data_IF_162611915466
#
_entry.id   IF_162611915466
#
_cell.length_a   1.000
_cell.length_b   1.000
_cell.length_c   1.000
_cell.angle_alpha   90.00
_cell.angle_beta   90.00
_cell.angle_gamma   90.00
#
_symmetry.space_group_name_H-M   'P 1'
#
loop_
_entity.id
_entity.type
_entity.pdbx_description
1 polymer ?
#
# COMPACT_ATOMS: atom_id res chain seq x y z
N UNK A 1 -30.76 27.63 -27.59
CA UNK A 1 -29.01 27.55 -27.03
C UNK A 1 -28.53 27.69 -28.57
N UNK A 2 -27.39 28.76 -28.63
CA UNK A 2 -26.73 28.89 -29.70
C UNK A 2 -25.71 27.79 -29.99
N UNK A 3 -25.27 27.14 -30.67
CA UNK A 3 -24.42 26.24 -30.93
C UNK A 3 -23.18 26.95 -31.53
N UNK A 4 -21.57 27.04 -30.73
CA UNK A 4 -21.06 27.64 -30.94
C UNK A 4 -20.24 26.29 -31.51
N UNK A 5 -19.65 26.31 -32.85
CA UNK A 5 -18.33 25.77 -33.64
C UNK A 5 -16.94 25.83 -32.70
N UNK A 6 -16.15 24.62 -32.60
CA UNK A 6 -15.24 24.18 -32.11
C UNK A 6 -14.19 24.52 -32.88
N UNK A 7 -13.54 25.43 -32.81
CA UNK A 7 -12.12 25.06 -33.86
C UNK A 7 -11.18 24.09 -33.50
N UNK A 8 -10.54 23.49 -34.47
CA UNK A 8 -10.13 22.11 -34.83
C UNK A 8 -8.89 22.06 -33.70
N UNK A 9 -8.39 23.47 -32.87
CA UNK A 9 -6.99 23.35 -31.71
C UNK A 9 -8.10 22.61 -30.62
N UNK A 10 -8.85 22.91 -30.44
CA UNK A 10 -10.11 22.40 -29.21
C UNK A 10 -10.44 21.22 -29.40
N UNK A 11 -10.36 20.77 -30.50
CA UNK A 11 -11.13 19.46 -30.56
C UNK A 11 -10.03 18.14 -29.87
N UNK A 12 -8.74 18.83 -29.45
CA UNK A 12 -7.97 17.55 -28.91
C UNK A 12 -7.02 18.79 -27.71
N UNK A 13 -6.79 17.26 -27.19
CA UNK A 13 -5.49 17.69 -25.80
C UNK A 13 -4.64 17.69 -25.95
N UNK A 14 -3.52 18.42 -27.01
CA UNK A 14 -2.28 18.39 -26.86
C UNK A 14 -1.46 18.22 -25.45
N UNK A 15 -0.48 17.58 -25.37
CA UNK A 15 0.73 17.25 -24.43
C UNK A 15 1.95 17.68 -24.88
N UNK A 16 2.30 18.92 -24.54
CA UNK A 16 4.12 19.15 -25.93
C UNK A 16 4.86 18.63 -24.64
N UNK A 17 6.14 18.23 -25.75
CA UNK A 17 7.08 16.88 -25.26
C UNK A 17 7.74 17.70 -24.47
N UNK A 18 8.10 19.13 -24.46
CA UNK A 18 8.83 20.04 -23.64
C UNK A 18 8.35 20.45 -22.08
N UNK A 19 7.09 19.59 -21.84
CA UNK A 19 6.53 19.65 -20.42
C UNK A 19 6.89 18.22 -19.98
N UNK A 20 7.42 16.94 -20.35
CA UNK A 20 7.29 16.03 -19.99
C UNK A 20 8.69 15.81 -18.91
N UNK A 21 9.73 16.74 -18.45
CA UNK A 21 10.76 17.07 -18.24
C UNK A 21 12.00 15.38 -18.69
N UNK A 22 11.43 14.46 -19.14
CA UNK A 22 12.65 13.43 -19.72
C UNK A 22 12.44 12.86 -20.92
N UNK A 23 13.46 13.01 -21.90
CA UNK A 23 13.65 12.38 -23.55
C UNK A 23 13.25 11.41 -23.24
N UNK A 24 13.56 10.46 -22.60
CA UNK A 24 13.18 9.07 -22.44
C UNK A 24 12.22 8.52 -21.24
N UNK A 25 11.18 7.86 -20.58
CA UNK A 25 11.02 6.90 -19.40
C UNK A 25 12.02 6.35 -19.00
N UNK A 26 12.91 5.84 -19.38
CA UNK A 26 14.11 5.03 -19.02
C UNK A 26 14.85 6.02 -17.45
N UNK A 27 14.51 7.82 -18.19
CA UNK A 27 15.28 8.23 -17.52
C UNK A 27 14.76 8.25 -16.04
N UNK A 28 13.66 8.21 -15.62
CA UNK A 28 12.61 8.18 -14.29
C UNK A 28 12.50 6.84 -13.38
N UNK A 29 12.92 7.38 -12.27
CA UNK A 29 13.43 6.38 -11.34
C UNK A 29 11.81 6.13 -10.45
N UNK A 30 11.94 5.12 -9.99
CA UNK A 30 10.35 4.71 -9.43
C UNK A 30 9.12 5.52 -9.02
N UNK A 31 8.30 5.73 -8.81
CA UNK A 31 7.32 6.52 -7.98
C UNK A 31 7.39 5.96 -6.56
N UNK A 32 7.38 6.93 -5.58
CA UNK A 32 7.21 6.52 -4.57
C UNK A 32 5.97 6.49 -3.85
N UNK A 33 5.19 5.67 -3.66
CA UNK A 33 4.18 5.40 -2.91
C UNK A 33 2.68 5.48 -3.67
N UNK A 34 1.52 6.08 -3.83
CA UNK A 34 0.11 5.92 -4.30
C UNK A 34 -0.09 7.29 -4.91
N UNK A 35 0.40 7.12 -6.21
CA UNK A 35 -0.10 8.65 -6.99
C UNK A 35 -1.62 8.55 -6.78
N UNK A 36 -1.94 10.11 -7.04
CA UNK A 36 -3.40 10.63 -6.59
C UNK A 36 -4.60 9.92 -5.53
N UNK A 37 -3.72 9.42 -4.67
CA UNK A 37 -4.45 8.54 -3.46
C UNK A 37 -3.93 9.10 -2.06
N UNK A 38 -4.37 10.54 -2.06
CA UNK A 38 -3.27 11.08 -0.51
C UNK A 38 -4.97 10.78 0.62
N UNK A 39 -5.52 10.75 0.47
CA UNK A 39 -6.76 10.45 1.09
C UNK A 39 -6.49 8.84 1.67
N UNK A 40 -6.33 7.98 0.85
CA UNK A 40 -6.38 6.74 1.04
C UNK A 40 -4.69 6.28 1.70
N UNK A 41 -4.12 7.10 1.57
CA UNK A 41 -2.63 6.85 2.62
C UNK A 41 -2.77 7.59 3.75
N UNK A 42 -3.41 8.68 3.87
CA UNK A 42 -4.17 9.20 5.18
C UNK A 42 -4.20 7.69 6.32
N UNK A 43 -5.58 7.51 5.68
CA UNK A 43 -6.65 6.15 6.41
C UNK A 43 -5.34 5.48 6.34
N UNK A 44 -4.44 5.15 5.70
CA UNK A 44 -3.75 3.68 5.92
C UNK A 44 -2.36 4.17 6.92
N UNK A 45 -1.80 4.92 7.12
CA UNK A 45 -1.64 5.69 7.92
C UNK A 45 -2.09 5.83 9.26
N UNK A 46 -2.75 6.32 9.05
CA UNK A 46 -3.77 6.40 10.40
C UNK A 46 -4.13 5.03 11.31
N UNK A 47 -4.58 4.36 10.10
CA UNK A 47 -4.99 2.83 10.67
C UNK A 47 -3.91 2.13 11.02
N UNK A 48 -2.67 2.26 10.92
CA UNK A 48 -1.49 1.33 10.93
C UNK A 48 -0.74 1.57 12.05
N UNK A 49 -0.92 3.00 12.65
CA UNK A 49 -0.45 3.72 13.88
C UNK A 49 -1.21 2.93 15.09
N UNK A 50 -2.61 2.85 14.82
CA UNK A 50 -3.57 2.65 16.10
C UNK A 50 -3.00 1.07 16.74
N UNK A 51 -2.60 1.31 17.91
CA UNK A 51 -1.96 0.09 18.64
C UNK A 51 -2.93 -0.82 19.52
N UNK A 52 -4.19 -0.43 19.23
CA UNK A 52 -5.69 -1.07 20.42
C UNK A 52 -5.71 -2.24 19.36
N UNK A 53 -6.30 -3.39 20.05
CA UNK A 53 -7.13 -4.40 19.49
C UNK A 53 -8.46 -4.15 18.61
N UNK A 54 -8.67 -4.90 18.11
CA UNK A 54 -9.71 -4.73 16.97
C UNK A 54 -9.80 -3.69 16.18
N UNK A 55 -9.15 -2.85 15.89
CA UNK A 55 -8.76 -1.70 15.08
C UNK A 55 -7.78 -2.25 13.53
N UNK A 56 -8.94 -2.22 12.61
CA UNK A 56 -8.76 -2.99 11.19
C UNK A 56 -8.99 -2.03 10.06
N UNK A 57 -7.98 -2.01 8.57
CA UNK A 57 -8.53 -1.59 7.73
C UNK A 57 -8.87 -2.22 6.87
N UNK A 58 -9.94 -1.67 5.73
CA UNK A 58 -10.39 -2.10 4.90
C UNK A 58 -10.31 -1.21 3.49
N UNK A 59 -9.72 -2.07 2.39
CA UNK A 59 -9.40 -0.88 1.52
C UNK A 59 -10.56 -1.31 -0.48
N UNK A 60 -11.02 -0.08 0.08
CA UNK A 60 -12.00 0.09 -1.43
C UNK A 60 -11.87 0.77 -2.13
N UNK A 61 -12.38 0.33 -3.38
CA UNK A 61 -12.27 1.00 -5.00
C UNK A 61 -12.37 0.24 -6.26
N UNK A 62 -12.96 0.94 -7.07
CA UNK A 62 -12.82 0.28 -8.29
C UNK A 62 -12.11 -1.06 -8.86
N UNK A 63 -12.46 -2.36 -9.52
CA UNK A 63 -11.24 -3.16 -10.18
C UNK A 63 -10.48 -2.73 -10.72
N UNK A 64 -9.24 -2.97 -11.00
CA UNK A 64 -7.89 -2.95 -11.81
C UNK A 64 -7.31 -1.58 -11.08
N UNK A 65 -7.33 -1.08 -10.14
CA UNK A 65 -7.06 0.27 -9.66
C UNK A 65 -5.75 0.07 -9.09
N UNK A 66 -4.79 -1.31 -8.78
CA UNK A 66 -3.87 -1.43 -8.02
C UNK A 66 -3.99 -1.79 -6.33
N UNK A 67 -5.12 -1.42 -5.72
CA UNK A 67 -5.08 -1.48 -4.80
C UNK A 67 -4.43 -2.62 -3.47
N UNK A 68 -4.29 -3.84 -3.83
CA UNK A 68 -3.33 -4.57 -3.39
C UNK A 68 -1.54 -4.11 -3.10
N UNK A 69 -1.46 -4.30 -4.42
CA UNK A 69 0.04 -3.81 -5.21
C UNK A 69 0.14 -2.46 -3.98
N UNK A 70 -0.39 -1.44 -4.32
CA UNK A 70 -0.34 -0.43 -3.50
C UNK A 70 -0.55 -0.41 -1.87
N UNK A 71 -0.95 -0.55 -1.60
CA UNK A 71 -1.13 -1.22 -0.21
C UNK A 71 -0.01 -1.51 0.55
N UNK A 72 0.20 -3.20 -0.22
CA UNK A 72 1.56 -3.64 0.11
C UNK A 72 2.99 -3.22 0.39
N UNK A 73 2.96 -2.15 -0.74
CA UNK A 73 4.36 -1.93 -0.85
C UNK A 73 4.44 -0.39 -0.03
N UNK A 74 2.93 0.18 0.40
CA UNK A 74 3.08 1.07 1.46
C UNK A 74 3.33 0.37 3.23
N UNK A 75 2.98 -0.66 3.57
CA UNK A 75 2.58 -1.52 4.54
C UNK A 75 4.72 -2.16 4.64
N UNK A 76 4.88 -2.59 3.55
CA UNK A 76 6.51 -3.16 3.96
C UNK A 76 7.94 -1.82 3.93
N UNK A 77 7.35 -0.75 3.19
CA UNK A 77 8.02 0.15 3.96
C UNK A 77 7.73 0.88 5.01
N UNK A 78 7.05 0.78 5.88
CA UNK A 78 6.22 1.04 7.43
C UNK A 78 7.19 -0.39 8.40
N UNK A 79 6.98 -1.48 7.79
CA UNK A 79 7.53 -2.36 8.67
C UNK A 79 9.06 -2.66 8.78
N UNK A 80 9.63 -2.12 7.51
CA UNK A 80 11.41 -1.93 7.67
C UNK A 80 11.75 -1.22 8.86
N UNK A 81 10.99 -0.31 9.25
CA UNK A 81 11.28 0.94 10.42
C UNK A 81 10.97 -0.04 11.90
N UNK A 82 10.04 -0.98 11.93
CA UNK A 82 9.29 -1.42 12.88
C UNK A 82 10.66 -2.53 13.61
N UNK A 83 10.49 -3.31 14.94
CA UNK A 83 11.18 -4.12 15.22
C UNK A 83 10.67 -5.87 14.91
N UNK A 84 11.53 -6.58 14.60
CA UNK A 84 11.79 -8.09 14.09
C UNK A 84 10.70 -8.31 15.25
N UNK A 85 9.69 -9.21 14.03
CA UNK A 85 8.73 -9.78 15.02
C UNK A 85 9.19 -11.02 16.04
N UNK A 86 8.63 -11.26 17.14
CA UNK A 86 8.88 -12.91 17.85
C UNK A 86 8.38 -13.62 17.35
N UNK A 87 9.32 -15.25 16.86
CA UNK A 87 8.98 -15.93 16.52
C UNK A 87 7.90 -17.04 17.62
N UNK A 88 7.10 -17.18 17.03
CA UNK A 88 5.62 -18.36 17.62
C UNK A 88 5.96 -19.51 17.72
N UNK A 89 6.02 -20.53 17.93
CA UNK A 89 5.80 -21.59 18.22
C UNK A 89 4.66 -22.57 19.43
N UNK A 90 4.40 -23.65 18.13
CA UNK A 90 3.47 -24.74 18.99
C UNK A 90 4.44 -25.56 19.68
N UNK A 91 4.11 -25.91 20.78
CA UNK A 91 4.56 -27.18 21.48
C UNK A 91 3.60 -28.12 22.24
N UNK A 92 4.05 -29.38 22.44
CA UNK A 92 3.06 -30.66 22.79
C UNK A 92 2.72 -30.03 24.01
N UNK A 93 1.73 -30.05 24.26
CA UNK A 93 1.01 -29.96 26.05
C UNK A 93 0.86 -31.34 26.59
N UNK A 94 2.11 -32.02 27.11
CA UNK A 94 1.79 -33.22 28.19
C UNK A 94 0.62 -33.56 29.22
N UNK A 95 0.05 -32.47 29.46
CA UNK A 95 -1.27 -32.73 30.41
C UNK A 95 -2.45 -32.75 29.64
N UNK A 96 -2.72 -32.29 27.73
CA UNK A 96 -3.67 -32.40 26.56
C UNK A 96 -2.93 -32.38 25.35
N UNK A 97 -2.69 -33.56 25.01
CA UNK A 97 -2.14 -33.37 23.43
C UNK A 97 -3.23 -32.58 22.56
N UNK A 98 -4.56 -32.50 22.53
CA UNK A 98 -5.17 -31.59 21.72
C UNK A 98 -5.44 -30.24 21.67
N UNK A 99 -4.95 -30.11 23.20
CA UNK A 99 -4.65 -28.52 23.34
C UNK A 99 -2.97 -28.03 22.73
N UNK A 100 -2.19 -28.15 22.33
CA UNK A 100 -0.90 -27.42 21.98
C UNK A 100 -0.83 -25.78 22.48
N UNK A 101 0.41 -25.73 23.26
CA UNK A 101 0.56 -24.55 23.79
C UNK A 101 0.99 -23.61 23.32
N UNK A 102 1.43 -22.39 23.19
CA UNK A 102 2.44 -21.00 22.41
C UNK A 102 3.09 -21.03 22.67
N UNK A 103 4.10 -20.33 22.29
CA UNK A 103 5.50 -20.01 23.23
C UNK A 103 6.22 -18.64 22.68
N UNK A 104 6.35 -17.52 23.23
CA UNK A 104 6.82 -16.55 22.09
C UNK A 104 8.82 -16.24 22.51
N UNK A 105 8.77 -16.66 21.31
CA UNK A 105 10.65 -16.55 21.38
C UNK A 105 11.16 -15.28 20.50
N UNK A 106 12.45 -14.79 21.02
CA UNK A 106 12.71 -14.11 20.55
C UNK A 106 13.31 -14.11 18.99
N UNK A 107 13.75 -12.98 18.38
CA UNK A 107 13.69 -13.58 17.00
C UNK A 107 14.80 -14.55 16.35
N UNK A 108 14.29 -15.18 15.49
CA UNK A 108 15.18 -16.55 14.97
C UNK A 108 15.72 -17.14 15.85
N UNK A 109 14.81 -17.78 17.04
CA UNK A 109 15.31 -18.66 18.06
C UNK A 109 14.20 -20.11 18.16
N UNK A 110 13.49 -19.88 17.43
CA UNK A 110 12.43 -21.10 17.14
C UNK A 110 13.31 -22.10 16.66
#
# INVERSE_FOLDING_TARGET
MTVNELSPEKLRLECPPDQVGCETSAELGPVDGIIGQDRALKALKFGVEMKGKGFNVYVAGPPITGKRPAARSFLENIAKTRPVPPDWVYVNNFQNPYEPKTLKLPPGRA
#
